data_IF_527156384177
#
_entry.id   IF_527156384177
#
_cell.length_a   1.000
_cell.length_b   1.000
_cell.length_c   1.000
_cell.angle_alpha   90.00
_cell.angle_beta   90.00
_cell.angle_gamma   90.00
#
_symmetry.space_group_name_H-M   'P 1'
#
loop_
_entity.id
_entity.type
_entity.pdbx_description
1 polymer ?
#
# COMPACT_ATOMS: atom_id res chain seq x y z
N UNK A 1 -9.21 -11.01 0.01
CA UNK A 1 -8.36 -11.10 0.11
C UNK A 1 -7.55 -9.58 0.61
N UNK A 2 -6.67 -10.10 1.96
CA UNK A 2 -5.49 -8.87 2.47
C UNK A 2 -4.76 -8.80 2.78
N UNK A 3 -3.71 -8.62 3.33
CA UNK A 3 -2.04 -8.56 3.05
C UNK A 3 -1.89 -8.22 4.75
N UNK A 4 -0.93 -8.45 5.31
CA UNK A 4 -0.66 -8.49 6.52
C UNK A 4 1.12 -8.59 6.73
N UNK A 5 1.51 -7.96 5.57
CA UNK A 5 2.83 -7.18 5.88
C UNK A 5 3.43 -6.23 4.51
N UNK A 6 4.18 -5.82 4.36
CA UNK A 6 4.80 -5.19 3.63
C UNK A 6 4.74 -3.51 3.67
N UNK A 7 4.65 -3.35 4.81
CA UNK A 7 3.74 -2.00 5.19
C UNK A 7 2.33 -1.84 5.37
N UNK A 8 1.50 -2.94 5.15
CA UNK A 8 0.34 -2.94 5.40
C UNK A 8 -0.11 -3.84 6.77
N UNK A 9 0.53 -4.15 7.61
CA UNK A 9 0.13 -4.78 8.83
C UNK A 9 -1.02 -3.67 9.72
N UNK A 10 -2.22 -4.39 10.09
CA UNK A 10 -2.96 -3.40 10.32
C UNK A 10 -4.03 -2.36 9.38
N UNK A 11 -3.99 -2.52 8.51
CA UNK A 11 -4.49 -1.69 7.01
C UNK A 11 -5.90 -2.03 6.74
N UNK A 12 -6.72 -3.02 7.13
CA UNK A 12 -7.80 -3.61 6.52
C UNK A 12 -8.78 -3.06 8.31
N UNK A 13 -7.92 -2.87 9.15
CA UNK A 13 -8.59 -3.00 10.21
C UNK A 13 -8.51 -1.47 10.34
N UNK A 14 -7.65 -0.78 10.32
CA UNK A 14 -7.49 1.48 9.93
C UNK A 14 -8.74 1.50 9.39
N UNK A 15 -8.97 1.00 8.34
CA UNK A 15 -10.11 1.11 6.95
C UNK A 15 -11.25 0.89 7.78
N UNK A 16 -11.66 -0.54 7.91
CA UNK A 16 -12.86 -0.75 8.61
C UNK A 16 -13.18 -0.31 10.16
N UNK A 17 -12.32 -0.03 10.68
CA UNK A 17 -12.42 0.58 12.46
C UNK A 17 -12.93 1.88 12.30
N UNK A 18 -12.90 2.73 10.91
CA UNK A 18 -12.78 4.17 11.01
C UNK A 18 -14.30 4.26 10.89
N UNK A 19 -15.13 3.14 10.37
CA UNK A 19 -16.86 2.92 10.85
C UNK A 19 -16.95 3.09 12.09
N UNK A 20 -16.89 2.81 12.79
CA UNK A 20 -16.41 2.31 14.81
C UNK A 20 -18.02 1.65 14.86
N UNK A 21 -17.95 0.58 13.86
CA UNK A 21 -19.06 -0.61 14.16
C UNK A 21 -18.20 -1.96 13.85
N UNK A 22 -18.38 -2.52 15.57
CA UNK A 22 -17.61 -3.72 16.10
C UNK A 22 -18.45 -4.99 14.38
N UNK A 23 -20.08 -4.62 14.19
CA UNK A 23 -20.53 -5.91 13.68
C UNK A 23 -19.93 -5.28 11.99
N UNK A 24 -19.60 -4.42 11.50
CA UNK A 24 -19.12 -4.06 10.27
C UNK A 24 -17.12 -4.64 10.26
N UNK A 25 -16.79 -4.91 11.54
CA UNK A 25 -15.34 -5.55 12.12
C UNK A 25 -15.43 -7.13 11.87
N UNK A 26 -16.32 -7.39 12.40
CA UNK A 26 -16.55 -8.73 11.98
C UNK A 26 -16.95 -9.40 10.79
N UNK A 27 -18.02 -8.89 9.68
CA UNK A 27 -18.24 -8.89 8.73
C UNK A 27 -17.19 -8.79 8.05
N UNK A 28 -16.28 -7.63 7.49
CA UNK A 28 -15.44 -7.53 6.88
C UNK A 28 -14.21 -8.72 7.02
N UNK A 29 -14.19 -9.29 8.32
CA UNK A 29 -12.55 -9.99 8.76
C UNK A 29 -13.49 -11.48 8.17
N UNK A 30 -14.83 -11.93 8.09
CA UNK A 30 -15.18 -12.93 8.10
C UNK A 30 -15.14 -13.49 6.11
N UNK A 31 -15.26 -12.18 5.44
CA UNK A 31 -15.31 -12.07 4.02
C UNK A 31 -13.34 -11.94 4.12
N UNK A 32 -12.19 -12.36 4.30
CA UNK A 32 -11.18 -12.48 4.21
C UNK A 32 -10.56 -13.94 4.28
N UNK A 33 -10.58 -14.56 3.00
CA UNK A 33 -10.25 -15.95 2.58
C UNK A 33 -8.75 -16.12 2.90
N UNK A 34 -7.91 -14.94 2.40
CA UNK A 34 -6.84 -15.22 2.23
C UNK A 34 -6.22 -13.93 2.69
N UNK A 35 -5.09 -13.89 4.14
CA UNK A 35 -4.21 -13.29 4.49
C UNK A 35 -3.05 -13.56 4.03
N UNK A 36 -2.30 -12.45 2.90
CA UNK A 36 -0.75 -12.38 2.47
C UNK A 36 0.58 -12.30 3.44
N UNK A 37 1.32 -12.91 3.55
CA UNK A 37 2.58 -12.26 4.83
C UNK A 37 2.72 -11.19 4.12
N UNK A 38 2.65 -10.75 2.64
CA UNK A 38 3.27 -9.87 2.01
C UNK A 38 2.76 -9.31 0.19
N UNK A 39 3.03 -8.61 -0.28
CA UNK A 39 2.41 -7.95 -1.45
C UNK A 39 2.94 -9.02 -2.64
N UNK A 40 3.60 -9.36 -3.07
CA UNK A 40 4.10 -10.46 -3.83
C UNK A 40 3.49 -11.66 -3.92
N UNK A 41 3.23 -12.65 -2.75
CA UNK A 41 2.55 -13.84 -2.39
C UNK A 41 1.48 -13.09 -2.80
N UNK A 42 0.16 -12.30 -2.11
CA UNK A 42 -0.81 -11.40 -2.65
C UNK A 42 -0.82 -11.45 -4.01
N UNK A 43 0.00 -11.30 -4.92
CA UNK A 43 -0.16 -10.90 -5.80
C UNK A 43 -0.07 -12.22 -6.81
N UNK A 44 0.36 -13.17 -6.44
CA UNK A 44 0.65 -14.43 -7.08
C UNK A 44 -0.61 -15.40 -7.13
N UNK A 45 -0.71 -14.94 -5.35
CA UNK A 45 -2.27 -15.81 -5.13
C UNK A 45 -3.29 -15.07 -6.01
N UNK A 46 -3.71 -14.34 -6.36
CA UNK A 46 -4.56 -13.10 -6.87
C UNK A 46 -4.45 -13.83 -8.51
N UNK A 47 -3.70 -14.14 -8.88
CA UNK A 47 -3.42 -14.39 -10.41
C UNK A 47 -3.82 -15.94 -10.53
N UNK A 48 -3.34 -16.94 -9.32
CA UNK A 48 -3.72 -18.18 -9.47
C UNK A 48 -5.39 -18.85 -8.80
N UNK A 49 -5.54 -18.04 -7.57
CA UNK A 49 -6.67 -18.20 -7.30
C UNK A 49 -8.39 -17.63 -7.78
N UNK A 50 -8.86 -17.91 -9.04
CA UNK A 50 -10.43 -17.16 -9.60
C UNK A 50 -11.42 -16.85 -8.35
N UNK A 51 -11.42 -17.77 -7.20
CA UNK A 51 -12.10 -17.21 -6.29
C UNK A 51 -12.15 -15.90 -5.27
N UNK A 52 -10.97 -15.66 -5.62
CA UNK A 52 -10.71 -14.26 -4.80
C UNK A 52 -11.31 -13.27 -5.65
N UNK A 53 -12.56 -11.81 -5.12
CA UNK A 53 -13.31 -11.14 -5.72
C UNK A 53 -12.33 -10.11 -5.37
N UNK A 54 -12.00 -9.74 -4.39
CA UNK A 54 -11.31 -8.52 -3.87
C UNK A 54 -9.51 -8.43 -3.46
N UNK A 55 -9.03 -7.79 -3.56
CA UNK A 55 -7.73 -7.22 -2.95
C UNK A 55 -7.79 -6.12 -2.57
N UNK A 56 -7.15 -6.25 -1.43
CA UNK A 56 -7.45 -4.85 -0.46
C UNK A 56 -5.30 -4.20 -0.64
N UNK A 57 -5.15 -3.40 -1.65
CA UNK A 57 -3.70 -3.49 -1.46
C UNK A 57 -3.46 -1.50 -1.93
N UNK A 58 -2.38 -0.88 -1.39
CA UNK A 58 -1.70 0.02 -2.22
C UNK A 58 -1.95 0.20 -3.94
N UNK A 59 -2.76 1.53 -4.11
CA UNK A 59 -2.91 1.84 -5.35
C UNK A 59 -1.94 1.91 -6.74
N UNK A 60 -0.15 1.75 -6.18
CA UNK A 60 0.63 1.78 -6.91
C UNK A 60 1.00 0.21 -7.64
N UNK A 61 0.40 -0.97 -6.85
CA UNK A 61 0.20 -2.50 -7.07
C UNK A 61 -0.88 -2.42 -8.46
N UNK A 62 -1.71 -1.86 -8.87
CA UNK A 62 -2.85 -1.59 -9.69
C UNK A 62 -1.93 -0.89 -10.88
N UNK A 63 -1.69 0.78 -10.25
CA UNK A 63 -0.71 1.07 -11.48
C UNK A 63 0.29 0.79 -12.43
N UNK A 64 1.30 -0.04 -11.27
CA UNK A 64 1.94 -0.71 -11.79
C UNK A 64 1.85 -2.19 -12.70
N UNK A 65 0.81 -2.33 -12.14
CA UNK A 65 0.43 -4.04 -12.59
C UNK A 65 -1.10 -3.60 -13.24
N UNK A 66 -1.67 -2.88 -14.86
CA UNK A 66 -2.62 -2.77 -15.13
C UNK A 66 -3.57 -3.87 -15.56
N UNK A 67 -3.12 -4.63 -15.99
CA UNK A 67 -3.66 -5.67 -16.68
C UNK A 67 -4.47 -6.96 -15.59
N UNK A 68 -4.02 -7.09 -14.75
CA UNK A 68 -4.07 -7.94 -13.41
C UNK A 68 -5.48 -7.17 -12.70
N UNK A 69 -5.44 -6.64 -12.58
CA UNK A 69 -7.47 -5.89 -11.77
C UNK A 69 -7.58 -4.89 -12.23
N UNK A 70 -8.62 -4.05 -11.96
CA UNK A 70 -9.57 -2.95 -12.21
C UNK A 70 -9.30 -2.53 -10.79
N UNK A 71 -8.81 -0.88 -10.37
CA UNK A 71 -8.98 -0.49 -9.70
C UNK A 71 -10.08 0.29 -8.61
N UNK A 72 -10.73 0.06 -7.73
CA UNK A 72 -11.79 0.38 -7.01
C UNK A 72 -11.56 1.08 -5.88
N UNK A 73 -12.16 2.19 -6.20
CA UNK A 73 -11.33 3.25 -4.56
C UNK A 73 -12.71 3.14 -3.53
N UNK A 74 -11.94 3.30 -2.70
CA UNK A 74 -12.74 3.41 -1.27
C UNK A 74 -13.15 4.37 -1.22
N UNK A 75 -14.28 4.36 -0.38
CA UNK A 75 -15.21 5.81 0.33
C UNK A 75 -14.01 6.59 1.57
N UNK A 76 -14.14 7.96 0.61
CA UNK A 76 -13.21 8.98 1.32
C UNK A 76 -12.93 9.14 2.44
N UNK A 77 -14.21 8.67 3.63
CA UNK A 77 -13.76 8.59 5.18
C UNK A 77 -13.36 7.66 5.37
N UNK A 78 -13.28 6.24 4.60
CA UNK A 78 -12.54 5.10 5.00
C UNK A 78 -10.99 5.03 4.50
N UNK A 79 -10.97 5.52 3.18
CA UNK A 79 -9.78 5.56 2.90
C UNK A 79 -8.16 5.75 3.72
N UNK A 80 -6.92 5.55 3.70
CA UNK A 80 -5.72 5.68 4.59
C UNK A 80 -4.83 5.59 3.53
N UNK A 81 -4.13 6.52 4.39
CA UNK A 81 -2.45 6.99 3.00
C UNK A 81 -1.57 6.36 4.23
N UNK A 82 -0.59 6.01 3.87
CA UNK A 82 0.27 5.37 4.79
C UNK A 82 2.05 6.16 3.92
N UNK A 83 2.84 6.37 4.26
CA UNK A 83 3.80 7.34 3.53
C UNK A 83 5.23 6.62 2.87
N UNK A 84 5.81 6.59 2.16
CA UNK A 84 7.22 5.95 2.25
C UNK A 84 8.41 7.12 2.43
N UNK A 85 8.62 6.30 3.66
CA UNK A 85 9.68 6.53 4.41
C UNK A 85 11.56 6.25 4.36
N UNK A 86 12.32 7.28 4.13
CA UNK A 86 13.38 7.20 3.91
C UNK A 86 14.50 7.39 5.29
N UNK A 87 15.26 6.89 5.60
CA UNK A 87 16.20 7.06 6.43
C UNK A 87 18.16 6.29 6.19
N UNK A 88 18.34 7.03 7.18
CA UNK A 88 19.84 6.68 6.89
C UNK A 88 20.01 5.53 7.72
N UNK A 89 20.59 4.68 7.83
CA UNK A 89 21.41 3.58 8.83
C UNK A 89 22.58 4.08 9.44
N UNK A 90 22.89 3.98 10.64
CA UNK A 90 24.29 3.77 10.73
C UNK A 90 25.73 3.98 10.11
N UNK A 91 25.83 3.04 9.17
CA UNK A 91 26.81 2.44 8.52
C UNK A 91 26.89 3.88 7.07
N UNK A 92 25.57 4.24 6.90
CA UNK A 92 25.69 5.54 5.70
C UNK A 92 25.43 6.56 6.54
N UNK A 93 25.61 6.95 7.85
CA UNK A 93 25.71 8.29 8.64
C UNK A 93 26.60 9.17 8.15
N UNK A 94 27.64 8.94 7.87
CA UNK A 94 28.56 10.17 7.24
C UNK A 94 29.02 10.04 5.88
N UNK A 95 27.95 9.46 4.90
CA UNK A 95 28.41 8.90 3.55
C UNK A 95 27.61 10.15 2.88
N UNK A 96 28.27 10.73 1.72
CA UNK A 96 28.01 11.71 0.93
C UNK A 96 27.20 11.39 -0.11
N UNK A 97 27.61 9.86 -0.88
CA UNK A 97 26.56 9.72 -1.51
C UNK A 97 24.91 9.18 -1.10
N UNK A 98 25.10 8.92 0.02
CA UNK A 98 23.93 8.74 0.97
C UNK A 98 22.98 10.02 1.15
N UNK A 99 23.71 10.82 1.59
CA UNK A 99 23.10 12.31 1.79
C UNK A 99 22.69 12.85 0.75
N UNK A 100 23.20 12.68 -0.96
CA UNK A 100 23.08 12.88 -1.98
C UNK A 100 21.80 12.17 -2.35
N UNK A 101 21.70 10.85 -2.20
CA UNK A 101 20.79 10.03 -2.73
C UNK A 101 19.56 10.51 -1.75
N UNK A 102 19.78 10.80 -0.69
CA UNK A 102 18.35 11.49 0.25
C UNK A 102 17.56 12.49 -0.63
N UNK A 103 18.41 13.57 -0.76
CA UNK A 103 18.53 14.90 -1.53
C UNK A 103 17.57 14.74 -3.01
N UNK A 104 18.34 13.39 -3.76
CA UNK A 104 17.73 13.38 -4.94
C UNK A 104 16.14 12.95 -4.97
N UNK A 105 15.88 11.80 -3.77
CA UNK A 105 14.53 11.20 -3.82
C UNK A 105 13.83 12.39 -3.36
N UNK A 106 14.26 13.39 -2.77
CA UNK A 106 13.22 14.72 -2.20
C UNK A 106 13.14 15.98 -2.87
N UNK A 107 13.68 15.46 -4.15
CA UNK A 107 13.50 16.79 -5.15
C UNK A 107 12.76 16.62 -6.06
N UNK A 108 12.32 17.84 -6.69
CA UNK A 108 11.32 17.63 -8.07
C UNK A 108 10.95 16.81 -8.57
N UNK A 109 12.35 16.78 -9.19
CA UNK A 109 12.67 15.47 -9.80
C UNK A 109 12.32 13.95 -9.45
N UNK A 110 12.59 13.55 -8.29
CA UNK A 110 12.58 12.24 -7.18
C UNK A 110 10.82 12.18 -7.54
N UNK A 111 10.32 13.40 -6.78
CA UNK A 111 8.80 13.68 -6.69
C UNK A 111 7.82 13.34 -8.03
N UNK A 112 8.40 13.38 -9.23
CA UNK A 112 7.83 13.12 -10.73
C UNK A 112 7.96 11.62 -10.54
N UNK A 113 9.26 11.04 -10.51
CA UNK A 113 9.35 9.58 -10.84
C UNK A 113 8.35 8.53 -9.87
N UNK A 114 8.18 9.38 -8.35
CA UNK A 114 6.86 8.43 -7.52
C UNK A 114 5.60 9.11 -7.99
N UNK A 115 5.62 10.08 -8.70
CA UNK A 115 4.24 10.46 -8.87
C UNK A 115 3.91 9.50 -10.32
N UNK A 116 4.56 8.96 -11.20
CA UNK A 116 4.11 8.46 -11.97
C UNK A 116 3.70 7.02 -11.59
N UNK A 117 3.97 6.80 -10.24
CA UNK A 117 4.14 5.71 -9.67
C UNK A 117 2.38 5.34 -8.64
N UNK A 118 2.12 6.82 -8.47
CA UNK A 118 0.72 7.23 -7.45
C UNK A 118 0.83 7.51 -6.61
N UNK A 119 2.43 8.23 -6.46
CA UNK A 119 2.82 8.70 -4.79
C UNK A 119 2.17 10.55 -4.86
N UNK A 120 1.60 11.07 -3.72
CA UNK A 120 1.25 12.13 -3.93
C UNK A 120 2.19 12.65 -2.53
N UNK A 121 2.27 14.58 -2.68
CA UNK A 121 2.67 14.66 -1.42
C UNK A 121 0.62 14.71 -0.59
N UNK A 122 -0.30 15.18 -1.36
CA UNK A 122 -1.12 15.20 -0.72
C UNK A 122 -2.56 14.38 -1.80
N UNK A 123 -3.06 14.07 -1.18
CA UNK A 123 -4.34 13.65 -1.89
C UNK A 123 -5.48 14.53 -1.63
N UNK A 124 -6.69 15.20 -2.50
CA UNK A 124 -7.46 15.96 -2.60
C UNK A 124 -8.51 15.26 -2.55
#
# INVERSE_FOLDING_TARGET
MVVDGAGQVGMWEDVVGRMADVTAMHSFRANIDYLAPNSGDARDTWKEDPSLDAWLIWNHWQIDNPDIADMVPTEPELTIYRDTAIARTEKGRDNDEVTQFIEFVKSDEGAKIFGAHGWQHSFN
#
